data_IF_628219898360
#
_entry.id   IF_628219898360
#
_cell.length_a   1.000
_cell.length_b   1.000
_cell.length_c   1.000
_cell.angle_alpha   90.00
_cell.angle_beta   90.00
_cell.angle_gamma   90.00
#
_symmetry.space_group_name_H-M   'P 1'
#
loop_
_entity.id
_entity.type
_entity.pdbx_description
1 polymer ?
#
# COMPACT_ATOMS: atom_id res chain seq x y z
N UNK A 1 -13.53 -3.56 1.13
CA UNK A 1 -11.88 -3.21 1.71
C UNK A 1 -10.86 -3.50 0.85
N UNK A 2 -9.69 -2.71 0.91
CA UNK A 2 -9.16 -2.43 0.01
C UNK A 2 -7.74 -3.03 0.25
N UNK A 3 -7.69 -4.42 0.16
CA UNK A 3 -5.67 -5.15 0.42
C UNK A 3 -4.76 -4.60 -0.65
N UNK A 4 -3.86 -3.78 -0.42
CA UNK A 4 -3.12 -3.68 -0.96
C UNK A 4 -1.65 -3.95 -0.61
N UNK A 5 -0.73 -4.94 -1.28
CA UNK A 5 0.77 -5.26 -0.92
C UNK A 5 1.55 -4.44 -1.86
N UNK A 6 2.90 -3.83 -1.10
CA UNK A 6 3.42 -2.87 -1.53
C UNK A 6 5.14 -3.37 -1.49
N UNK A 7 5.66 -3.47 -2.91
CA UNK A 7 6.94 -3.58 -3.13
C UNK A 7 7.67 -2.13 -3.31
N UNK A 8 8.39 -2.20 -2.08
CA UNK A 8 9.14 -0.61 -2.19
C UNK A 8 10.42 -0.83 -2.63
N UNK A 9 10.51 0.24 -3.34
CA UNK A 9 11.96 0.69 -4.07
C UNK A 9 12.38 1.68 -3.82
N UNK A 10 13.22 2.76 -4.00
CA UNK A 10 13.84 3.84 -3.46
C UNK A 10 13.28 5.05 -4.54
N UNK A 11 13.06 4.24 -5.23
CA UNK A 11 12.76 5.31 -7.14
C UNK A 11 11.82 4.88 -7.61
N UNK A 12 10.41 3.89 -7.05
CA UNK A 12 9.45 3.76 -7.90
C UNK A 12 8.87 2.46 -6.70
N UNK A 13 7.45 2.63 -6.54
CA UNK A 13 6.91 1.36 -5.68
C UNK A 13 6.20 0.58 -7.05
N UNK A 14 6.16 -0.67 -6.83
CA UNK A 14 5.18 -1.67 -7.77
C UNK A 14 4.32 -2.05 -6.47
N UNK A 15 2.78 -1.78 -6.59
CA UNK A 15 1.87 -2.42 -5.58
C UNK A 15 0.63 -3.35 -6.57
N UNK A 16 0.34 -4.15 -5.83
CA UNK A 16 -1.45 -4.85 -5.88
C UNK A 16 -1.93 -4.62 -5.19
N UNK A 17 -3.37 -4.86 -5.59
CA UNK A 17 -4.57 -4.38 -5.01
C UNK A 17 -5.31 -5.32 -5.34
N UNK A 18 -6.43 -5.62 -4.00
CA UNK A 18 -7.49 -6.29 -4.53
C UNK A 18 -8.73 -5.56 -3.53
N UNK A 19 -9.76 -5.04 -3.96
CA UNK A 19 -11.25 -4.88 -3.61
C UNK A 19 -12.18 -6.08 -3.09
N UNK A 20 -11.89 -6.52 -1.48
CA UNK A 20 -12.56 -7.80 -1.08
C UNK A 20 -14.25 -7.66 -1.27
N UNK A 21 -14.65 -6.80 -1.44
CA UNK A 21 -15.83 -6.22 -1.72
C UNK A 21 -16.55 -6.49 -3.44
N UNK A 22 -15.66 -6.46 -4.47
CA UNK A 22 -15.80 -6.43 -5.50
C UNK A 22 -15.00 -7.85 -5.94
N UNK A 23 -14.05 -8.15 -5.67
CA UNK A 23 -13.14 -8.78 -6.25
C UNK A 23 -12.48 -8.18 -7.24
N UNK A 24 -12.23 -7.41 -7.58
CA UNK A 24 -11.27 -6.89 -8.62
C UNK A 24 -9.96 -6.89 -8.15
N UNK A 25 -8.90 -7.03 -8.80
CA UNK A 25 -7.81 -7.47 -8.69
C UNK A 25 -6.71 -6.09 -9.64
N UNK A 26 -5.82 -5.20 -9.39
CA UNK A 26 -5.31 -4.21 -10.17
C UNK A 26 -3.95 -4.30 -9.92
N UNK A 27 -2.82 -3.75 -10.80
CA UNK A 27 -1.55 -3.75 -10.26
C UNK A 27 -1.24 -2.30 -10.88
N UNK A 28 -0.20 -1.55 -10.37
CA UNK A 28 0.36 -0.51 -10.39
C UNK A 28 1.26 0.16 -9.81
N UNK A 29 2.29 0.61 -10.80
CA UNK A 29 3.57 1.04 -10.43
C UNK A 29 3.29 2.84 -10.28
N UNK A 30 3.98 3.40 -9.26
CA UNK A 30 4.16 4.23 -8.82
C UNK A 30 5.54 4.74 -9.39
N UNK A 31 5.78 6.10 -9.68
CA UNK A 31 7.25 6.21 -10.48
C UNK A 31 8.16 7.01 -9.66
N UNK A 32 7.40 8.26 -8.53
CA UNK A 32 8.20 8.79 -7.77
C UNK A 32 7.41 9.06 -6.57
N UNK A 33 7.55 9.94 -5.34
CA UNK A 33 7.02 9.89 -4.37
C UNK A 33 5.78 11.13 -4.20
N UNK A 34 5.38 11.86 -5.55
CA UNK A 34 4.84 12.76 -5.63
C UNK A 34 3.04 11.29 -5.86
N UNK A 35 3.91 10.77 -6.92
CA UNK A 35 2.35 10.05 -7.46
C UNK A 35 1.80 8.97 -6.34
N UNK A 36 2.66 8.63 -5.72
CA UNK A 36 2.14 7.79 -4.47
C UNK A 36 1.40 8.58 -3.36
N UNK A 37 1.61 9.74 -3.17
CA UNK A 37 0.97 10.68 -2.40
C UNK A 37 -0.56 10.67 -2.48
N UNK A 38 -0.67 11.19 -4.03
CA UNK A 38 -1.71 11.03 -4.83
C UNK A 38 -2.24 10.18 -4.44
N UNK A 39 -1.77 8.96 -5.08
CA UNK A 39 -2.27 7.80 -5.73
C UNK A 39 -3.08 7.26 -3.61
N UNK A 40 -2.22 7.02 -2.87
CA UNK A 40 -2.81 7.18 -1.76
C UNK A 40 -4.00 7.86 -0.93
N UNK A 41 -3.55 9.24 -1.45
CA UNK A 41 -4.48 10.67 -0.74
C UNK A 41 -6.00 10.13 -1.29
N UNK A 42 -5.95 9.95 -2.86
CA UNK A 42 -7.20 9.49 -3.26
C UNK A 42 -7.95 8.37 -2.83
N UNK A 43 -7.21 7.31 -2.36
CA UNK A 43 -8.11 6.17 -1.79
C UNK A 43 -8.79 6.79 -0.53
N UNK A 44 -7.93 7.67 0.34
CA UNK A 44 -8.64 7.91 1.76
C UNK A 44 -9.29 8.79 1.38
N UNK A 45 -9.31 10.16 0.49
CA UNK A 45 -10.49 10.92 -0.13
C UNK A 45 -12.02 10.09 -0.63
N UNK A 46 -11.87 9.06 -0.74
CA UNK A 46 -12.79 7.98 -1.20
C UNK A 46 -13.61 7.38 -0.03
N UNK A 47 -12.90 7.33 1.02
CA UNK A 47 -13.66 6.98 2.04
C UNK A 47 -13.58 5.66 2.48
N UNK A 48 -12.48 5.04 1.20
CA UNK A 48 -12.47 3.41 1.16
C UNK A 48 -11.79 2.81 2.79
N UNK A 49 -11.60 1.39 3.51
CA UNK A 49 -11.03 1.12 4.35
C UNK A 49 -9.96 0.48 3.65
N UNK A 50 -8.65 0.56 4.08
CA UNK A 50 -7.36 0.21 3.54
C UNK A 50 -6.67 -0.65 4.52
N UNK A 51 -6.25 -1.50 3.93
CA UNK A 51 -4.88 -2.42 4.51
C UNK A 51 -3.64 -2.30 3.94
N UNK A 52 -2.46 -2.10 4.28
CA UNK A 52 -1.59 -2.30 3.32
C UNK A 52 -0.42 -3.23 3.87
N UNK A 53 0.00 -4.43 2.63
CA UNK A 53 0.88 -4.58 3.22
C UNK A 53 2.70 -4.44 3.04
N UNK A 54 3.28 -4.23 3.53
CA UNK A 54 4.82 -3.82 2.73
C UNK A 54 6.15 -4.74 3.78
N UNK A 55 6.89 -5.06 3.13
CA UNK A 55 7.97 -5.59 3.53
C UNK A 55 8.87 -4.21 4.15
N UNK A 56 9.70 -4.78 5.78
CA UNK A 56 10.37 -3.76 6.68
C UNK A 56 11.41 -2.64 5.05
N UNK A 57 11.81 -1.65 5.70
CA UNK A 57 12.71 -1.00 4.60
C UNK A 57 12.75 0.57 5.61
N UNK A 58 14.34 0.47 6.04
CA UNK A 58 14.42 1.72 6.17
C UNK A 58 14.14 3.22 5.64
N UNK A 59 14.24 2.79 4.26
CA UNK A 59 13.90 3.41 3.68
C UNK A 59 12.62 4.41 3.16
N UNK A 60 11.44 3.56 3.52
CA UNK A 60 10.21 3.74 3.75
C UNK A 60 9.61 4.26 4.49
N UNK A 61 10.23 4.77 5.60
CA UNK A 61 9.34 5.12 6.74
C UNK A 61 8.92 6.39 6.74
N UNK A 62 9.45 7.43 5.48
CA UNK A 62 7.94 8.69 4.78
C UNK A 62 7.03 7.90 4.49
N UNK A 63 6.84 6.99 3.87
CA UNK A 63 5.38 6.51 2.94
C UNK A 63 4.59 6.04 4.42
N UNK A 64 5.39 5.23 5.24
CA UNK A 64 4.62 5.01 6.36
C UNK A 64 4.09 5.69 7.69
N UNK A 65 4.57 7.17 7.61
CA UNK A 65 3.90 7.67 8.45
C UNK A 65 2.54 8.58 7.39
N UNK A 66 2.64 8.67 6.46
CA UNK A 66 1.92 9.05 5.59
C UNK A 66 0.46 8.02 5.55
N UNK A 67 1.05 6.77 5.80
CA UNK A 67 -0.63 5.76 5.90
C UNK A 67 -0.99 5.83 7.28
N UNK A 68 -0.24 6.29 8.46
CA UNK A 68 -0.90 6.47 9.83
C UNK A 68 -1.26 7.46 9.80
N UNK A 69 -1.24 8.78 8.67
CA UNK A 69 -1.90 9.81 8.65
C UNK A 69 -3.08 9.95 7.82
N UNK A 70 -3.11 9.33 6.86
CA UNK A 70 -4.57 8.72 6.33
C UNK A 70 -5.36 7.33 7.19
N UNK A 71 -5.05 7.14 8.06
CA UNK A 71 -5.62 5.95 8.54
C UNK A 71 -5.58 4.78 8.09
N UNK A 72 -5.03 4.44 7.59
CA UNK A 72 -4.27 2.85 6.81
C UNK A 72 -4.18 2.27 7.55
N UNK A 73 -4.86 1.04 7.92
CA UNK A 73 -4.19 -0.26 8.50
C UNK A 73 -2.70 -0.78 7.88
N UNK A 74 -1.82 -0.96 8.37
CA UNK A 74 -0.39 -0.40 8.19
C UNK A 74 0.21 -2.12 9.08
N UNK A 75 0.82 -3.03 7.86
CA UNK A 75 0.94 -4.26 8.52
C UNK A 75 2.72 -4.41 7.54
N UNK A 76 3.72 -4.44 8.60
CA UNK A 76 5.04 -4.68 8.00
C UNK A 76 5.19 -5.96 8.52
N UNK A 77 5.84 -6.63 7.82
CA UNK A 77 6.91 -7.85 7.70
C UNK A 77 8.04 -8.33 6.77
N UNK A 78 8.33 -9.58 7.14
CA UNK A 78 9.02 -10.15 5.43
C UNK A 78 8.38 -10.57 4.50
N UNK A 79 8.30 -11.18 3.23
CA UNK A 79 8.03 -11.14 2.01
C UNK A 79 7.17 -12.38 2.05
N UNK A 80 7.33 -13.69 3.38
CA UNK A 80 6.42 -14.50 3.57
C UNK A 80 5.15 -13.85 4.72
N UNK A 81 5.42 -13.05 5.27
CA UNK A 81 4.35 -12.89 6.08
C UNK A 81 3.52 -12.38 4.69
N UNK A 82 4.30 -11.25 4.13
CA UNK A 82 3.47 -10.24 3.36
C UNK A 82 2.30 -11.61 2.30
N UNK A 83 2.82 -12.00 1.96
CA UNK A 83 2.07 -12.90 0.79
C UNK A 83 1.42 -13.71 1.81
N UNK A 84 1.42 -14.04 3.33
CA UNK A 84 0.05 -14.80 3.71
C UNK A 84 -0.95 -13.36 4.09
N UNK A 85 -0.41 -12.12 4.64
CA UNK A 85 -1.10 -10.85 4.64
C UNK A 85 -2.28 -11.10 3.81
N UNK A 86 -2.07 -11.36 2.21
CA UNK A 86 -2.51 -10.76 0.80
C UNK A 86 -3.37 -12.02 0.43
N UNK A 87 -3.47 -13.42 1.20
CA UNK A 87 -4.10 -14.26 0.91
C UNK A 87 -5.95 -13.94 1.75
#
# INVERSE_FOLDING_TARGET
MIIIGVDYHPEFQQLASVDTDTGEFREARLQNPEQAEKFYRELADRGARVRIGMEASGHARWLERRFEELQFELWIGNAAEICDFTH
#
